data_IF_902886297133
#
_entry.id   IF_902886297133
#
_cell.length_a   1.000
_cell.length_b   1.000
_cell.length_c   1.000
_cell.angle_alpha   90.00
_cell.angle_beta   90.00
_cell.angle_gamma   90.00
#
_symmetry.space_group_name_H-M   'P 1'
#
loop_
_entity.id
_entity.type
_entity.pdbx_description
1 polymer ?
#
# COMPACT_ATOMS: atom_id res chain seq x y z
N UNK A 1 6.67 13.64 -13.21
CA UNK A 1 6.36 12.73 -12.66
C UNK A 1 7.13 11.25 -13.78
N UNK A 2 6.99 10.44 -12.96
CA UNK A 2 8.18 8.85 -13.47
C UNK A 2 7.07 8.26 -14.30
N UNK A 3 7.81 8.31 -15.49
CA UNK A 3 6.78 7.88 -16.74
C UNK A 3 7.35 6.00 -16.54
N UNK A 4 6.94 5.10 -15.56
CA UNK A 4 6.80 4.08 -16.36
C UNK A 4 6.67 2.72 -17.21
N UNK A 5 7.31 2.42 -18.17
CA UNK A 5 6.73 1.74 -19.03
C UNK A 5 6.36 0.05 -18.80
N UNK A 6 5.65 -1.09 -19.33
CA UNK A 6 5.18 -2.20 -19.85
C UNK A 6 6.43 -2.79 -19.08
N UNK A 7 6.75 -2.95 -20.34
CA UNK A 7 8.57 -3.02 -20.26
C UNK A 7 9.17 -3.42 -18.82
N UNK A 8 9.33 -1.95 -18.72
CA UNK A 8 10.22 -1.93 -17.27
C UNK A 8 9.68 -2.41 -16.49
N UNK A 9 8.44 -2.32 -16.15
CA UNK A 9 7.89 -3.13 -15.14
C UNK A 9 7.65 -4.58 -15.28
N UNK A 10 7.44 -5.39 -16.34
CA UNK A 10 7.89 -6.54 -16.51
C UNK A 10 9.15 -7.29 -15.97
N UNK A 11 10.30 -6.21 -16.35
CA UNK A 11 11.42 -6.76 -16.52
C UNK A 11 11.75 -6.41 -14.69
N UNK A 12 11.16 -5.59 -14.52
CA UNK A 12 11.19 -5.68 -12.66
C UNK A 12 10.82 -7.04 -11.47
N UNK A 13 9.43 -7.27 -12.61
CA UNK A 13 8.75 -8.62 -12.12
C UNK A 13 9.48 -9.76 -12.23
N UNK A 14 9.96 -9.96 -13.39
CA UNK A 14 11.25 -11.21 -13.83
C UNK A 14 12.46 -10.75 -12.51
N UNK A 15 12.83 -10.29 -12.11
CA UNK A 15 14.18 -9.97 -11.29
C UNK A 15 13.79 -10.33 -9.78
N UNK A 16 12.24 -9.86 -9.69
CA UNK A 16 11.73 -10.23 -7.98
C UNK A 16 11.14 -11.62 -8.09
N UNK A 17 11.20 -12.45 -9.18
CA UNK A 17 10.47 -13.37 -9.45
C UNK A 17 8.96 -13.37 -9.26
N UNK A 18 8.16 -12.46 -9.67
CA UNK A 18 6.87 -12.64 -9.41
C UNK A 18 5.83 -12.47 -11.13
N UNK A 19 5.39 -13.37 -10.90
CA UNK A 19 3.66 -13.51 -11.89
C UNK A 19 3.49 -12.41 -12.23
N UNK A 20 3.97 -11.80 -13.96
CA UNK A 20 2.83 -10.64 -14.19
C UNK A 20 1.33 -11.44 -14.80
N UNK A 21 0.53 -10.29 -14.46
CA UNK A 21 -1.04 -11.02 -14.45
C UNK A 21 -1.41 -9.88 -15.34
N UNK A 22 -2.50 -10.10 -16.23
CA UNK A 22 -3.05 -8.80 -17.25
C UNK A 22 -3.64 -8.06 -16.10
N UNK A 23 -4.17 -8.22 -15.36
CA UNK A 23 -5.25 -7.38 -14.57
C UNK A 23 -4.25 -7.60 -12.71
N UNK A 24 -3.97 -6.57 -12.31
CA UNK A 24 -3.72 -6.14 -11.02
C UNK A 24 -3.22 -4.87 -11.02
N UNK A 25 -2.81 -4.69 -9.56
CA UNK A 25 -2.34 -2.91 -8.77
C UNK A 25 -0.62 -3.35 -8.57
N UNK A 26 0.00 -2.22 -8.77
CA UNK A 26 1.56 -2.41 -8.39
C UNK A 26 1.64 -1.39 -7.43
N UNK A 27 1.87 -1.24 -6.31
CA UNK A 27 2.20 -0.54 -5.34
C UNK A 27 3.78 0.16 -5.33
N UNK A 28 3.93 1.27 -5.85
CA UNK A 28 5.93 1.50 -5.61
C UNK A 28 6.10 2.42 -4.89
N UNK A 29 6.29 2.15 -3.57
CA UNK A 29 6.85 2.82 -2.36
C UNK A 29 8.21 3.82 -2.49
N UNK A 30 8.04 5.08 -2.27
CA UNK A 30 9.23 5.94 -2.53
C UNK A 30 10.44 5.86 -1.63
N UNK A 31 11.41 6.17 -1.96
CA UNK A 31 12.54 5.73 -0.73
C UNK A 31 12.61 6.99 0.24
N UNK A 32 11.46 8.16 0.43
CA UNK A 32 11.07 9.49 1.38
C UNK A 32 10.51 8.40 2.91
N UNK A 33 10.76 8.64 3.64
CA UNK A 33 9.65 8.64 5.01
C UNK A 33 9.11 9.54 5.20
N UNK A 34 8.49 10.30 4.49
CA UNK A 34 7.37 11.26 4.63
C UNK A 34 6.29 10.75 4.39
N UNK A 35 5.69 11.10 5.39
CA UNK A 35 4.03 10.35 6.19
C UNK A 35 3.16 11.24 5.19
N UNK A 36 1.93 10.85 4.94
CA UNK A 36 0.95 11.76 4.90
C UNK A 36 0.87 12.66 3.76
N UNK A 37 2.28 11.97 2.09
CA UNK A 37 2.41 12.46 1.28
C UNK A 37 2.09 11.65 0.48
N UNK A 38 1.82 11.72 -0.51
CA UNK A 38 1.31 10.86 -2.36
C UNK A 38 2.61 11.40 -2.64
N UNK A 39 3.75 10.61 -2.68
CA UNK A 39 5.15 10.78 -2.79
C UNK A 39 5.08 9.05 -3.33
N UNK A 40 4.15 7.87 -3.12
CA UNK A 40 4.53 7.15 -4.18
C UNK A 40 3.38 6.36 -5.08
N UNK A 41 3.05 5.68 -5.72
CA UNK A 41 2.63 5.33 -6.82
C UNK A 41 2.12 4.15 -6.92
N UNK A 42 0.60 3.91 -6.94
CA UNK A 42 -0.14 2.95 -7.57
C UNK A 42 -0.40 2.73 -9.23
N UNK A 43 0.21 1.64 -10.03
CA UNK A 43 0.01 1.64 -11.11
C UNK A 43 -1.27 0.05 -11.69
N UNK A 44 -1.83 0.48 -12.12
CA UNK A 44 -3.34 -0.48 -12.57
C UNK A 44 -2.56 -0.40 -13.65
N UNK A 45 -2.64 -2.41 -13.77
CA UNK A 45 -1.81 -2.88 -15.22
C UNK A 45 -3.89 -3.82 -15.54
N UNK A 46 -4.20 -3.38 -16.82
CA UNK A 46 -5.29 -4.10 -17.44
C UNK A 46 -4.96 -4.59 -19.16
N UNK A 47 -4.70 -5.41 -19.36
CA UNK A 47 -4.58 -6.27 -20.83
C UNK A 47 -3.72 -5.07 -21.49
N UNK A 48 -2.19 -5.11 -21.23
CA UNK A 48 -1.38 -4.08 -21.48
C UNK A 48 -1.55 -2.81 -21.14
N UNK A 49 -2.43 -2.08 -20.91
CA UNK A 49 -2.24 -0.90 -20.25
C UNK A 49 -2.17 -0.69 -19.36
N UNK A 50 -1.22 0.56 -18.78
CA UNK A 50 -1.49 1.10 -17.39
C UNK A 50 -1.79 2.58 -16.92
N UNK A 51 -2.27 2.29 -15.81
CA UNK A 51 -3.07 3.94 -15.32
C UNK A 51 -1.86 3.67 -13.91
N UNK A 52 -1.37 4.80 -13.83
CA UNK A 52 -0.48 5.84 -12.81
C UNK A 52 -0.84 7.01 -12.44
N UNK A 53 -1.11 6.56 -11.01
CA UNK A 53 -1.66 6.90 -9.74
C UNK A 53 -0.82 7.58 -8.63
N UNK A 54 -1.22 8.99 -8.04
CA UNK A 54 -0.25 8.99 -6.75
C UNK A 54 -0.83 8.37 -6.04
N UNK A 55 -0.56 8.30 -5.18
CA UNK A 55 -0.65 7.54 -4.13
C UNK A 55 0.13 7.85 -2.85
N UNK A 56 -0.18 7.24 -1.29
CA UNK A 56 0.46 6.43 -0.35
C UNK A 56 0.33 5.32 -0.02
N UNK A 57 1.56 5.09 0.51
CA UNK A 57 1.93 3.19 0.74
C UNK A 57 1.90 3.06 1.76
N UNK A 58 2.39 4.04 2.89
CA UNK A 58 2.57 4.14 4.24
C UNK A 58 1.66 4.58 5.26
N UNK A 59 1.45 4.05 6.38
CA UNK A 59 0.15 4.29 7.51
C UNK A 59 0.42 5.64 7.27
N UNK A 60 -0.93 6.49 7.80
CA UNK A 60 -0.73 7.96 8.04
C UNK A 60 0.31 8.40 9.71
N UNK A 61 0.14 9.46 9.64
CA UNK A 61 1.25 10.13 10.63
C UNK A 61 0.32 9.44 12.51
N UNK A 62 -1.03 9.56 12.45
CA UNK A 62 -1.34 9.20 13.62
C UNK A 62 -1.15 8.26 14.16
N UNK A 63 -1.54 6.81 12.85
CA UNK A 63 -1.31 5.68 13.35
C UNK A 63 -0.22 4.90 14.03
N UNK A 64 1.32 5.87 13.38
CA UNK A 64 2.49 5.87 13.74
C UNK A 64 3.10 6.30 15.15
N UNK A 65 1.86 7.20 15.71
CA UNK A 65 2.12 7.75 16.73
C UNK A 65 1.19 7.14 17.59
N UNK A 66 -0.20 6.55 17.65
CA UNK A 66 -0.80 6.22 18.09
C UNK A 66 -1.22 4.46 17.51
N UNK A 67 -0.73 3.64 17.50
CA UNK A 67 -1.07 2.27 16.97
C UNK A 67 -2.17 1.44 17.85
N UNK A 68 -2.81 0.85 17.00
CA UNK A 68 -4.32 0.08 17.71
C UNK A 68 -3.25 -1.11 18.18
N UNK A 69 -2.30 -2.09 17.40
CA UNK A 69 -1.23 -3.01 18.16
C UNK A 69 -0.66 -2.85 19.11
N UNK A 70 0.10 -3.05 20.03
CA UNK A 70 0.95 -2.84 21.18
C UNK A 70 2.33 -3.59 20.16
N UNK A 71 2.79 -3.77 19.22
CA UNK A 71 3.75 -3.76 18.47
C UNK A 71 4.36 -2.98 17.45
N UNK A 72 3.25 -2.03 17.22
CA UNK A 72 3.54 -0.59 16.39
C UNK A 72 2.29 -1.13 15.22
N UNK A 73 2.42 0.18 14.26
CA UNK A 73 1.50 0.22 13.03
C UNK A 73 2.28 -0.75 12.10
N UNK A 74 0.90 -1.54 11.12
CA UNK A 74 1.27 -2.38 10.22
C UNK A 74 1.95 -1.61 8.53
N UNK A 75 3.53 -2.36 8.17
CA UNK A 75 3.36 -1.64 7.45
C UNK A 75 3.48 -2.85 6.39
N UNK A 76 2.93 -2.40 5.24
CA UNK A 76 2.87 -3.40 4.11
C UNK A 76 4.14 -3.50 3.84
N UNK A 77 4.88 -5.25 3.65
CA UNK A 77 5.78 -5.57 3.81
C UNK A 77 5.98 -5.97 1.40
N UNK A 78 6.99 -5.45 1.20
CA UNK A 78 6.55 -5.37 -0.20
C UNK A 78 6.82 -7.28 -0.74
N UNK A 79 5.86 -7.22 -0.94
CA UNK A 79 5.75 -8.79 -2.04
C UNK A 79 4.90 -8.96 -3.08
N UNK A 80 4.87 -9.99 -3.79
CA UNK A 80 3.43 -10.28 -4.71
C UNK A 80 2.08 -11.01 -3.96
N UNK A 81 0.80 -10.69 -3.66
CA UNK A 81 -0.20 -11.21 -2.73
C UNK A 81 -1.36 -11.20 -4.00
N UNK A 82 -1.79 -12.26 -4.48
CA UNK A 82 -2.41 -13.20 -4.89
C UNK A 82 -3.44 -12.99 -4.43
N UNK A 83 -4.98 -12.44 -5.37
CA UNK A 83 -6.14 -12.88 -4.70
C UNK A 83 -6.44 -12.22 -3.23
N UNK A 84 -5.96 -10.75 -3.28
CA UNK A 84 -5.62 -10.84 -1.25
C UNK A 84 -6.57 -9.77 -0.90
N UNK A 85 -7.08 -8.99 -2.15
CA UNK A 85 -8.20 -8.19 -2.05
C UNK A 85 -9.17 -8.34 -2.73
N UNK A 86 -10.73 -7.71 -2.23
CA UNK A 86 -11.76 -7.65 -2.99
C UNK A 86 -12.55 -6.57 -2.92
N UNK A 87 -13.17 -6.21 -3.78
CA UNK A 87 -14.41 -5.49 -3.83
C UNK A 87 -15.00 -5.06 -2.43
N UNK A 88 -15.05 -3.84 -2.13
CA UNK A 88 -16.01 -4.34 -0.62
C UNK A 88 -16.53 -2.80 -0.17
N UNK A 89 -16.69 -2.70 1.25
CA UNK A 89 -16.99 -1.21 1.67
C UNK A 89 -15.78 -0.86 2.66
N UNK A 90 -14.79 -0.07 2.54
CA UNK A 90 -13.99 0.66 3.46
C UNK A 90 -14.88 1.38 5.08
N UNK A 91 -14.46 0.59 6.04
CA UNK A 91 -15.41 1.69 6.90
C UNK A 91 -17.16 1.41 7.15
N UNK A 92 -17.43 0.63 6.06
CA UNK A 92 -19.14 0.61 5.33
C UNK A 92 -19.49 1.63 5.45
N UNK A 93 -18.44 2.39 4.58
CA UNK A 93 -18.89 3.86 3.81
C UNK A 93 -18.58 4.05 2.23
N UNK A 94 -17.80 3.44 1.57
CA UNK A 94 -17.65 3.40 0.43
C UNK A 94 -16.55 2.23 -0.15
N UNK A 95 -17.11 2.11 -0.96
CA UNK A 95 -16.04 1.04 -2.29
C UNK A 95 -14.96 1.21 -2.14
N UNK A 96 -14.29 0.13 -1.94
CA UNK A 96 -12.82 -0.25 -2.10
C UNK A 96 -12.52 -1.31 -2.17
N UNK A 97 -10.88 -1.91 -2.52
CA UNK A 97 -10.25 -2.93 -2.07
C UNK A 97 -10.05 -3.54 -0.91
N UNK A 98 -10.74 -4.39 -0.19
CA UNK A 98 -10.62 -4.63 1.31
C UNK A 98 -10.14 -6.00 1.54
N UNK A 99 -9.19 -6.16 2.22
CA UNK A 99 -8.46 -7.29 2.21
C UNK A 99 -8.85 -8.26 2.93
N UNK A 100 -9.45 -9.75 1.97
CA UNK A 100 -9.48 -10.84 2.39
C UNK A 100 -9.18 -11.84 2.45
N UNK A 101 -7.89 -12.01 2.37
CA UNK A 101 -6.67 -12.91 2.91
C UNK A 101 -5.61 -12.63 3.54
N UNK A 102 -5.00 -13.61 4.09
CA UNK A 102 -3.50 -12.89 5.23
C UNK A 102 -2.62 -12.26 4.08
N UNK A 103 -2.00 -11.38 4.82
CA UNK A 103 -0.68 -10.74 3.94
C UNK A 103 0.30 -10.22 5.23
N UNK A 104 1.74 -10.28 4.74
CA UNK A 104 3.19 -9.81 5.85
C UNK A 104 3.30 -8.83 5.80
N UNK A 105 3.11 -7.80 7.29
CA UNK A 105 3.66 -6.37 7.34
C UNK A 105 4.88 -6.63 8.15
N UNK A 106 5.58 -5.18 8.53
CA UNK A 106 6.35 -4.92 8.82
C UNK A 106 5.71 -3.85 10.23
N UNK A 107 6.16 -3.92 11.84
CA UNK A 107 5.57 -3.79 12.71
C UNK A 107 6.70 -2.17 12.72
N UNK A 108 6.37 -0.90 12.79
CA UNK A 108 6.48 -0.10 13.37
C UNK A 108 6.83 0.17 15.00
N UNK A 109 7.72 -0.92 15.52
CA UNK A 109 7.94 -1.22 16.96
C UNK A 109 8.27 0.40 17.87
N UNK A 110 9.25 0.83 16.92
CA UNK A 110 9.61 2.23 18.11
C UNK A 110 8.80 3.54 17.64
N UNK A 111 7.72 3.01 17.45
CA UNK A 111 6.11 4.32 17.46
C UNK A 111 6.65 5.81 16.95
N UNK A 112 7.79 6.01 15.97
CA UNK A 112 8.04 7.13 15.76
C UNK A 112 7.10 7.75 14.58
N UNK A 113 7.76 9.16 14.21
CA UNK A 113 7.07 9.24 12.90
C UNK A 113 7.13 8.34 11.35
N UNK A 114 8.19 7.91 11.78
CA UNK A 114 8.45 7.21 10.55
C UNK A 114 7.92 5.81 9.67
N UNK A 115 7.93 5.48 9.06
CA UNK A 115 7.21 4.22 8.57
C UNK A 115 8.44 3.58 7.86
N UNK A 116 9.52 2.83 8.68
CA UNK A 116 10.44 2.03 7.93
C UNK A 116 10.06 0.59 8.30
N UNK A 117 11.01 -0.28 7.48
CA UNK A 117 11.05 -1.80 7.92
C UNK A 117 11.63 -2.19 9.07
N UNK A 118 11.26 -2.53 9.72
CA UNK A 118 11.43 -3.16 11.30
C UNK A 118 11.65 -4.54 11.09
N UNK A 119 12.98 -5.13 11.90
CA UNK A 119 12.98 -6.69 11.60
C UNK A 119 11.90 -7.38 12.49
N UNK A 120 10.47 -6.21 13.12
CA UNK A 120 9.81 -7.83 13.03
C UNK A 120 8.42 -7.96 12.32
N UNK A 121 8.46 -8.78 11.65
CA UNK A 121 7.34 -9.17 11.22
C UNK A 121 6.46 -9.66 11.60
N UNK A 122 4.70 -9.43 10.88
CA UNK A 122 3.57 -10.21 11.27
C UNK A 122 2.96 -10.19 10.50
N UNK A 123 2.05 -12.14 10.32
CA UNK A 123 1.19 -12.20 8.97
C UNK A 123 -0.50 -12.52 9.59
N UNK A 124 -1.18 -11.88 9.16
CA UNK A 124 -2.76 -11.87 9.02
C UNK A 124 -3.63 -10.91 8.43
N UNK A 125 -4.37 -10.47 8.93
CA UNK A 125 -5.90 -9.88 8.80
C UNK A 125 -5.63 -8.28 9.57
N UNK A 126 -5.20 -7.63 8.75
CA UNK A 126 -4.75 -6.21 9.51
C UNK A 126 -5.85 -5.25 8.71
N UNK A 127 -6.58 -5.52 7.91
CA UNK A 127 -7.84 -4.55 7.39
C UNK A 127 -6.62 -3.64 6.58
N UNK A 128 -5.66 -4.06 5.65
CA UNK A 128 -5.06 -3.02 5.17
C UNK A 128 -6.00 -3.08 3.45
N UNK A 129 -6.80 -2.38 3.40
CA UNK A 129 -7.43 -1.67 2.28
C UNK A 129 -6.91 -0.18 1.30
N UNK A 130 -7.12 -1.25 0.08
CA UNK A 130 -6.95 0.10 -1.03
C UNK A 130 -7.78 1.02 -1.31
N UNK A 131 -8.00 2.22 -1.07
CA UNK A 131 -9.03 2.97 -1.13
C UNK A 131 -8.39 4.58 -1.39
N UNK A 132 -9.88 4.96 -1.80
CA UNK A 132 -9.40 6.58 -2.25
C UNK A 132 -9.26 7.76 -1.30
N UNK A 133 -8.10 8.48 -1.41
CA UNK A 133 -8.08 9.48 -0.53
C UNK A 133 -9.26 10.64 -0.25
N UNK A 134 -9.37 11.24 1.12
CA UNK A 134 -10.87 12.03 1.11
C UNK A 134 -10.69 13.09 0.36
N UNK A 135 -12.29 12.95 0.23
CA UNK A 135 -12.80 13.95 -0.95
C UNK A 135 -12.43 15.19 -1.04
N UNK A 136 -12.34 15.76 0.58
CA UNK A 136 -12.20 17.16 0.56
C UNK A 136 -10.53 17.74 0.49
N UNK A 137 -10.26 17.23 0.15
CA UNK A 137 -8.64 17.53 -1.23
C UNK A 137 -7.70 18.42 -0.22
N UNK A 138 -8.13 18.56 1.05
CA UNK A 138 -6.82 19.73 1.67
C UNK A 138 -6.23 18.99 2.84
N UNK A 139 -6.35 17.49 2.80
CA UNK A 139 -5.36 16.62 3.83
C UNK A 139 -5.31 15.25 3.15
N UNK A 140 -4.24 14.80 3.00
CA UNK A 140 -4.15 13.65 2.52
C UNK A 140 -4.50 12.97 4.12
N UNK A 141 -6.11 12.29 4.35
CA UNK A 141 -6.72 12.05 5.53
C UNK A 141 -6.36 10.11 5.01
N UNK A 142 -4.92 10.07 5.30
CA UNK A 142 -4.76 8.42 5.65
C UNK A 142 -5.14 8.64 7.22
N UNK A 143 -5.05 9.52 8.29
CA UNK A 143 -5.80 9.33 9.26
C UNK A 143 -7.04 9.58 10.21
N UNK A 144 -8.40 9.54 9.22
CA UNK A 144 -9.56 9.59 9.93
C UNK A 144 -10.69 8.95 8.92
#
# INVERSE_FOLDING_TARGET
MKNYTIEELKDEFKKLGYKWLPFMLIGIRSKSDVTNSFDDFLILVSNNKIDIFSATTNPGLFWLKYPINKKGSAVLKPAQYIDTWSLGLHRKKYTALVQVKPLTVFRDNDKDEKSEETLINDTGLFGINIHRANMNGKTISVDK
#
